data_IF_119510492159
#
_entry.id   IF_119510492159
#
_cell.length_a   1.000
_cell.length_b   1.000
_cell.length_c   1.000
_cell.angle_alpha   90.00
_cell.angle_beta   90.00
_cell.angle_gamma   90.00
#
_symmetry.space_group_name_H-M   'P 1'
#
loop_
_entity.id
_entity.type
_entity.pdbx_description
1 polymer ?
#
# COMPACT_ATOMS: atom_id res chain seq x y z
N UNK A 1 9.93 37.41 11.34
CA UNK A 1 11.24 37.30 10.52
C UNK A 1 10.85 35.27 10.15
N UNK A 2 10.40 35.63 8.61
CA UNK A 2 10.01 34.12 8.21
C UNK A 2 11.10 33.57 7.53
N UNK A 3 12.49 32.86 7.41
CA UNK A 3 13.37 31.96 7.34
C UNK A 3 12.78 30.68 6.65
N UNK A 4 13.24 30.69 5.55
CA UNK A 4 12.12 29.55 4.50
C UNK A 4 12.36 27.88 5.06
N UNK A 5 10.73 27.78 4.73
CA UNK A 5 10.32 26.23 4.69
C UNK A 5 10.03 25.59 3.44
N UNK A 6 11.37 25.86 2.65
CA UNK A 6 10.92 25.53 1.31
C UNK A 6 10.68 23.52 0.88
N UNK A 7 11.07 22.90 2.69
CA UNK A 7 10.92 21.55 2.48
C UNK A 7 9.96 21.17 3.04
N UNK A 8 8.76 22.04 3.95
CA UNK A 8 7.83 21.44 4.10
C UNK A 8 7.04 19.93 4.19
N UNK A 9 6.79 20.20 2.92
CA UNK A 9 6.23 18.93 2.03
C UNK A 9 6.92 17.70 2.10
N UNK A 10 7.93 17.53 1.82
CA UNK A 10 8.69 16.14 2.02
C UNK A 10 8.73 15.71 3.05
N UNK A 11 8.10 16.41 4.18
CA UNK A 11 7.99 15.66 5.55
C UNK A 11 6.28 15.59 5.78
N UNK A 12 5.54 15.81 4.48
CA UNK A 12 3.90 15.71 5.05
C UNK A 12 3.92 14.13 4.84
N UNK A 13 2.83 13.47 5.82
CA UNK A 13 2.21 12.14 5.46
C UNK A 13 1.63 11.89 4.50
N UNK A 14 1.05 12.96 3.87
CA UNK A 14 0.19 13.12 2.58
C UNK A 14 1.27 12.44 1.19
N UNK A 15 2.41 13.11 1.18
CA UNK A 15 3.56 12.71 0.09
C UNK A 15 3.83 11.48 0.48
N UNK A 16 4.38 11.19 1.65
CA UNK A 16 5.20 9.93 1.59
C UNK A 16 3.77 8.85 1.22
N UNK A 17 2.37 9.06 1.79
CA UNK A 17 1.58 8.12 1.46
C UNK A 17 1.04 8.15 -0.18
N UNK A 18 1.43 9.46 -0.92
CA UNK A 18 1.27 9.28 -2.00
C UNK A 18 2.42 8.07 -2.99
N UNK A 19 3.70 8.13 -2.60
CA UNK A 19 4.94 7.67 -2.71
C UNK A 19 4.55 6.11 -2.38
N UNK A 20 4.36 5.48 -0.71
CA UNK A 20 4.23 4.54 -1.09
C UNK A 20 3.18 4.14 -1.96
N UNK A 21 2.09 4.74 -2.23
CA UNK A 21 1.11 4.41 -3.31
C UNK A 21 1.48 4.19 -4.48
N UNK A 22 2.19 4.78 -5.35
CA UNK A 22 3.10 4.86 -6.04
C UNK A 22 3.86 3.43 -6.49
N UNK A 23 4.73 3.33 -5.15
CA UNK A 23 5.84 2.05 -5.32
C UNK A 23 5.14 0.43 -5.42
N UNK A 24 3.85 0.77 -4.66
CA UNK A 24 2.59 -0.54 -4.60
C UNK A 24 2.07 -0.32 -5.93
N UNK A 25 1.80 0.38 -6.94
CA UNK A 25 1.02 0.39 -8.09
C UNK A 25 2.33 0.30 -9.04
N UNK A 26 3.16 0.23 -9.07
CA UNK A 26 4.66 0.25 -10.34
C UNK A 26 4.32 -1.24 -9.67
N UNK A 27 4.28 -2.00 -8.87
CA UNK A 27 4.97 -3.61 -8.66
C UNK A 27 3.84 -4.07 -8.73
N UNK A 28 2.78 -3.54 -8.78
CA UNK A 28 1.35 -4.34 -9.33
C UNK A 28 1.63 -4.55 -10.72
N UNK A 29 1.85 -3.43 -11.34
CA UNK A 29 1.75 -3.33 -12.67
C UNK A 29 2.81 -3.97 -13.53
N UNK A 30 4.28 -4.09 -12.87
CA UNK A 30 5.41 -4.95 -13.27
C UNK A 30 5.06 -6.49 -12.84
N UNK A 31 4.23 -7.11 -11.75
CA UNK A 31 4.13 -8.40 -11.45
C UNK A 31 2.88 -8.57 -12.58
N UNK A 32 1.57 -7.62 -12.85
CA UNK A 32 0.90 -8.23 -14.22
C UNK A 32 1.28 -8.07 -15.37
N UNK A 33 2.33 -7.44 -15.73
CA UNK A 33 3.53 -7.52 -17.00
C UNK A 33 4.27 -8.98 -17.38
N UNK A 34 4.77 -9.62 -16.09
CA UNK A 34 5.28 -10.78 -15.97
C UNK A 34 4.60 -11.63 -16.14
N UNK A 35 3.38 -11.91 -15.26
CA UNK A 35 2.26 -12.94 -15.35
C UNK A 35 1.74 -13.21 -16.94
N UNK A 36 1.41 -12.15 -17.38
CA UNK A 36 1.35 -11.42 -19.17
C UNK A 36 2.04 -12.44 -19.90
N UNK A 37 3.58 -12.08 -19.59
CA UNK A 37 4.40 -12.17 -20.55
C UNK A 37 4.75 -13.58 -20.55
N UNK A 38 4.52 -14.60 -18.98
CA UNK A 38 4.90 -16.03 -19.56
C UNK A 38 3.54 -16.60 -19.93
N UNK A 39 2.33 -15.92 -20.20
CA UNK A 39 1.16 -16.89 -20.50
C UNK A 39 1.10 -16.53 -22.15
N UNK A 40 1.45 -15.29 -22.46
CA UNK A 40 1.98 -15.16 -24.49
C UNK A 40 3.34 -15.77 -24.85
N UNK A 41 4.45 -15.99 -23.89
CA UNK A 41 5.14 -16.45 -24.69
C UNK A 41 5.53 -18.01 -24.58
N UNK A 42 4.47 -18.41 -23.45
CA UNK A 42 4.51 -20.41 -23.35
C UNK A 42 3.40 -20.69 -24.07
N UNK A 43 2.46 -20.74 -24.98
CA UNK A 43 1.66 -21.32 -25.25
C UNK A 43 1.05 -22.83 -24.65
N UNK A 44 1.62 -23.70 -24.51
CA UNK A 44 1.77 -25.17 -23.47
C UNK A 44 2.82 -24.91 -22.46
N UNK A 45 1.97 -25.53 -21.19
CA UNK A 45 2.98 -25.78 -19.63
C UNK A 45 4.04 -26.42 -20.42
N UNK A 46 4.11 -27.72 -21.41
CA UNK A 46 5.17 -28.51 -21.46
C UNK A 46 6.23 -27.74 -22.01
N UNK A 47 6.46 -26.61 -22.69
CA UNK A 47 7.43 -26.01 -22.85
C UNK A 47 8.15 -24.58 -22.00
N UNK A 48 7.63 -24.70 -20.65
CA UNK A 48 7.78 -23.80 -19.73
C UNK A 48 8.90 -24.75 -18.56
N UNK A 49 10.37 -23.79 -18.95
CA UNK A 49 11.16 -24.37 -17.95
C UNK A 49 10.92 -24.75 -16.57
N UNK A 50 11.22 -25.84 -16.09
CA UNK A 50 11.14 -26.83 -14.83
C UNK A 50 10.68 -25.73 -13.84
N UNK A 51 11.92 -24.90 -13.71
CA UNK A 51 11.91 -23.62 -13.02
C UNK A 51 10.94 -22.47 -12.74
N UNK A 52 10.11 -22.34 -14.23
CA UNK A 52 9.33 -21.55 -13.83
C UNK A 52 7.63 -22.16 -14.44
N UNK A 53 7.70 -23.21 -14.12
CA UNK A 53 6.82 -24.32 -14.07
C UNK A 53 5.48 -23.59 -13.10
N UNK A 54 6.10 -23.29 -12.12
CA UNK A 54 5.18 -23.38 -11.01
C UNK A 54 4.57 -21.43 -11.14
N UNK A 55 6.04 -20.99 -11.67
CA UNK A 55 4.87 -19.83 -11.35
C UNK A 55 3.88 -19.22 -12.77
N UNK A 56 4.09 -19.92 -14.07
CA UNK A 56 2.99 -20.04 -14.80
C UNK A 56 1.66 -20.93 -14.51
N UNK A 57 1.72 -22.07 -13.89
CA UNK A 57 0.67 -22.67 -13.14
C UNK A 57 0.03 -21.78 -12.38
N UNK A 58 0.82 -20.92 -11.30
CA UNK A 58 -0.19 -19.79 -10.98
C UNK A 58 -0.57 -18.65 -11.59
N UNK A 59 -0.05 -18.32 -12.84
CA UNK A 59 0.17 -16.74 -13.48
C UNK A 59 -1.35 -16.43 -13.24
N UNK A 60 -3.03 -17.57 -13.65
CA UNK A 60 -4.20 -17.14 -13.60
C UNK A 60 -4.47 -16.25 -12.27
N UNK A 61 -3.75 -17.39 -11.30
CA UNK A 61 -4.32 -16.47 -9.36
C UNK A 61 -3.66 -15.40 -9.59
N UNK A 62 -2.03 -15.34 -9.91
CA UNK A 62 -1.60 -13.87 -9.66
C UNK A 62 -2.55 -13.33 -10.51
N UNK A 63 -2.64 -13.30 -11.36
CA UNK A 63 -3.34 -11.74 -12.13
C UNK A 63 -4.79 -11.47 -11.45
N UNK A 64 -5.63 -12.85 -11.29
CA UNK A 64 -6.69 -12.62 -9.88
C UNK A 64 -6.02 -11.23 -9.13
N UNK A 65 -5.41 -11.79 -8.31
CA UNK A 65 -4.54 -11.17 -7.01
C UNK A 65 -4.41 -9.57 -6.86
N UNK A 66 -3.48 -9.11 -8.25
CA UNK A 66 -3.00 -8.32 -8.84
C UNK A 66 -4.70 -7.35 -8.76
N UNK A 67 -4.87 -7.68 -9.77
CA UNK A 67 -6.49 -6.78 -9.98
C UNK A 67 -7.13 -6.69 -8.55
N UNK A 68 -7.23 -7.60 -7.72
CA UNK A 68 -7.61 -7.09 -6.05
C UNK A 68 -6.48 -5.67 -5.63
N UNK A 69 -5.37 -5.82 -5.71
CA UNK A 69 -4.00 -4.94 -5.37
C UNK A 69 -4.28 -3.61 -5.84
N UNK A 70 -4.34 -3.48 -7.26
CA UNK A 70 -5.14 -2.27 -8.43
C UNK A 70 -6.18 -1.91 -7.55
N UNK A 71 -7.25 -2.31 -7.46
CA UNK A 71 -8.78 -1.51 -6.84
C UNK A 71 -8.17 -1.43 -5.26
N UNK A 72 -7.79 -1.78 -4.87
CA UNK A 72 -7.74 -1.39 -3.37
C UNK A 72 -6.46 -0.21 -3.30
N UNK A 73 -5.14 -0.05 -4.63
CA UNK A 73 -4.39 0.98 -4.43
C UNK A 73 -5.13 2.21 -4.96
N UNK A 74 -6.28 1.90 -5.61
CA UNK A 74 -7.34 3.38 -6.80
C UNK A 74 -8.24 3.45 -5.02
N UNK A 75 -8.33 2.59 -4.85
CA UNK A 75 -9.40 3.44 -3.21
C UNK A 75 -8.29 4.36 -2.54
N UNK A 76 -7.14 3.55 -1.80
CA UNK A 76 -6.01 4.01 -1.37
C UNK A 76 -5.64 5.24 -2.27
N UNK A 77 -5.37 5.63 -3.32
CA UNK A 77 -5.63 7.48 -3.31
C UNK A 77 -6.68 7.86 -3.73
N UNK A 78 -7.98 7.63 -3.83
CA UNK A 78 -9.25 8.20 -3.60
C UNK A 78 -9.44 8.81 -2.35
N UNK A 79 -8.23 7.35 -1.42
CA UNK A 79 -8.90 8.50 -0.26
C UNK A 79 -8.12 9.30 0.48
N UNK A 80 -6.85 9.49 -0.53
CA UNK A 80 -5.88 10.52 0.09
C UNK A 80 -6.79 11.65 -0.76
N UNK A 81 -7.02 11.90 -1.88
CA UNK A 81 -7.63 12.94 -2.72
C UNK A 81 -8.69 13.28 -1.98
N UNK A 82 -9.30 12.64 -1.38
CA UNK A 82 -11.09 12.48 -0.68
C UNK A 82 -11.01 13.30 0.63
N UNK A 83 -9.60 13.25 1.36
CA UNK A 83 -9.63 13.38 2.51
C UNK A 83 -10.33 12.43 3.84
N UNK A 84 -10.45 11.58 3.16
CA UNK A 84 -11.53 9.78 4.06
C UNK A 84 -10.42 8.99 4.43
N UNK A 85 -10.32 9.03 5.64
CA UNK A 85 -9.06 7.59 6.27
C UNK A 85 -10.03 6.02 5.80
N UNK A 86 -11.60 6.09 5.85
CA UNK A 86 -12.04 4.76 5.62
C UNK A 86 -11.16 3.90 4.44
N UNK A 87 -10.80 4.66 3.12
CA UNK A 87 -10.23 4.08 1.89
C UNK A 87 -9.26 4.42 2.12
N UNK A 88 -8.62 4.44 3.22
CA UNK A 88 -6.82 3.46 3.62
C UNK A 88 -6.78 2.16 4.08
N UNK A 89 -8.09 1.97 4.85
CA UNK A 89 -7.92 0.48 5.71
C UNK A 89 -7.85 -0.60 4.99
N UNK A 90 -8.74 -0.79 3.89
CA UNK A 90 -8.03 -1.88 3.07
C UNK A 90 -6.37 -2.08 2.43
N UNK A 91 -5.73 -0.92 1.96
CA UNK A 91 -4.82 -1.22 1.93
C UNK A 91 -3.64 -1.36 3.07
N UNK A 92 -3.67 -0.81 4.26
CA UNK A 92 -3.31 -1.52 5.76
C UNK A 92 -3.86 -2.77 6.07
N UNK A 93 -5.12 -3.35 5.46
CA UNK A 93 -5.02 -4.40 5.82
C UNK A 93 -3.99 -5.25 4.80
N UNK A 94 -4.07 -5.09 3.42
CA UNK A 94 -3.19 -5.69 2.30
C UNK A 94 -2.06 -5.71 2.93
N UNK A 95 -1.68 -4.73 3.27
CA UNK A 95 -0.31 -4.51 3.42
C UNK A 95 0.36 -5.27 4.80
N UNK A 96 -0.52 -5.63 5.78
CA UNK A 96 -0.59 -6.74 6.75
C UNK A 96 -0.48 -8.04 6.53
N UNK A 97 -1.33 -8.10 4.99
CA UNK A 97 -1.50 -9.78 4.83
C UNK A 97 0.08 -10.28 3.93
N UNK A 98 0.41 -8.88 3.39
CA UNK A 98 1.25 -8.88 2.57
C UNK A 98 2.68 -9.27 3.34
N UNK A 99 3.21 -9.15 4.42
CA UNK A 99 4.02 -9.00 5.44
C UNK A 99 4.00 -10.29 6.34
N UNK A 100 2.93 -10.56 6.83
CA UNK A 100 2.39 -12.15 7.34
C UNK A 100 2.96 -13.04 6.08
N UNK A 101 2.45 -13.24 4.95
CA UNK A 101 2.78 -14.03 3.68
C UNK A 101 3.79 -14.54 3.48
N UNK A 102 4.73 -13.04 3.36
CA UNK A 102 6.33 -12.93 4.21
C UNK A 102 6.85 -13.86 4.75
N UNK A 103 6.65 -13.59 5.92
CA UNK A 103 6.97 -14.38 7.34
C UNK A 103 6.89 -15.79 7.36
N UNK A 104 5.18 -15.94 6.66
CA UNK A 104 4.58 -17.51 6.71
C UNK A 104 5.94 -18.50 5.59
N UNK A 105 6.08 -17.62 4.65
CA UNK A 105 7.02 -18.08 3.06
C UNK A 105 8.07 -18.48 4.07
N UNK A 106 8.97 -17.48 4.87
CA UNK A 106 10.31 -17.21 5.56
C UNK A 106 10.50 -18.30 7.10
N UNK A 107 9.06 -18.57 7.51
CA UNK A 107 9.31 -19.59 8.22
C UNK A 107 9.39 -20.89 7.68
N UNK A 108 8.50 -21.28 6.11
CA UNK A 108 8.54 -22.76 5.64
C UNK A 108 9.73 -22.73 5.39
N UNK A 109 9.99 -22.02 4.37
CA UNK A 109 11.59 -22.38 3.61
C UNK A 109 12.64 -22.77 4.60
N UNK A 110 12.45 -22.06 5.96
CA UNK A 110 13.72 -22.06 7.09
C UNK A 110 13.48 -23.55 8.10
N UNK A 111 12.31 -23.97 7.90
CA UNK A 111 11.32 -24.84 8.75
C UNK A 111 11.97 -26.61 7.68
N UNK A 112 12.02 -26.37 6.35
CA UNK A 112 11.98 -27.42 5.33
C UNK A 112 13.60 -27.73 5.18
N UNK A 113 14.23 -26.92 5.52
CA UNK A 113 15.87 -26.72 5.07
C UNK A 113 17.05 -27.35 5.92
N UNK A 114 17.48 -28.61 5.60
CA UNK A 114 18.35 -29.28 6.62
C UNK A 114 19.93 -28.51 6.90
N UNK A 115 19.75 -27.15 6.23
CA UNK A 115 20.70 -25.87 6.70
C UNK A 115 19.86 -24.34 6.93
N UNK A 116 19.54 -24.17 8.02
CA UNK A 116 19.06 -23.06 8.06
C UNK A 116 19.71 -22.01 7.74
N UNK A 117 19.08 -21.72 6.39
CA UNK A 117 19.77 -20.42 5.71
C UNK A 117 19.56 -19.01 6.48
N UNK A 118 19.05 -18.87 7.43
CA UNK A 118 18.92 -17.68 8.27
C UNK A 118 20.77 -17.08 8.59
N UNK A 119 21.74 -17.94 8.64
CA UNK A 119 23.34 -17.76 8.67
C UNK A 119 24.17 -17.71 7.44
N UNK A 120 23.38 -17.52 6.54
CA UNK A 120 24.25 -17.38 5.14
C UNK A 120 24.30 -16.47 3.60
N UNK A 121 24.21 -15.96 4.82
CA UNK A 121 24.33 -14.03 3.62
C UNK A 121 23.08 -13.48 3.29
N UNK A 122 21.90 -13.99 3.38
CA UNK A 122 20.05 -13.26 2.72
C UNK A 122 20.00 -12.46 3.79
N UNK A 123 20.75 -12.18 5.06
CA UNK A 123 20.21 -12.08 6.44
C UNK A 123 20.01 -9.67 6.12
N UNK A 124 21.06 -9.51 5.05
CA UNK A 124 21.22 -7.63 4.39
C UNK A 124 19.41 -7.93 3.88
N UNK A 125 18.79 -8.41 3.31
CA UNK A 125 17.88 -8.60 2.10
C UNK A 125 16.64 -8.60 3.21
N UNK A 126 16.39 -9.65 3.85
CA UNK A 126 15.49 -10.06 4.67
C UNK A 126 15.15 -8.50 5.86
N UNK A 127 16.57 -8.12 6.67
CA UNK A 127 16.31 -7.05 7.27
C UNK A 127 16.13 -5.34 6.66
N UNK A 128 17.12 -5.77 5.23
CA UNK A 128 15.99 -4.48 4.44
C UNK A 128 14.31 -4.54 3.90
N UNK A 129 13.61 -5.55 3.71
CA UNK A 129 12.21 -5.92 3.22
C UNK A 129 11.27 -5.79 4.34
N UNK A 130 12.07 -6.18 5.83
CA UNK A 130 11.35 -6.03 7.19
C UNK A 130 11.37 -4.41 7.51
N UNK A 131 12.82 -3.19 7.47
CA UNK A 131 12.70 -2.22 7.59
C UNK A 131 11.42 -1.18 6.12
N UNK A 132 11.84 -1.94 5.06
CA UNK A 132 10.58 -1.46 3.91
C UNK A 132 9.22 -1.74 4.69
N UNK A 133 8.86 -2.61 4.78
CA UNK A 133 7.60 -2.91 5.50
C UNK A 133 7.20 -1.91 6.67
N UNK A 134 8.49 -1.69 7.68
CA UNK A 134 7.81 -0.95 8.93
C UNK A 134 7.75 0.76 8.39
N UNK A 135 8.90 0.95 7.29
CA UNK A 135 8.55 2.50 6.53
C UNK A 135 6.69 2.22 6.08
N UNK A 136 6.66 1.48 4.96
CA UNK A 136 5.20 1.24 4.60
C UNK A 136 4.31 1.69 5.91
N UNK A 137 4.15 0.67 6.30
CA UNK A 137 3.11 0.42 7.80
C UNK A 137 3.31 2.02 8.32
N UNK A 138 4.43 2.35 8.80
CA UNK A 138 4.18 3.41 10.18
C UNK A 138 3.67 4.70 9.27
N UNK A 139 4.32 4.97 7.68
CA UNK A 139 3.40 5.46 6.77
C UNK A 139 2.03 5.96 6.51
N UNK A 140 1.68 4.51 6.27
CA UNK A 140 -0.03 4.16 6.32
C UNK A 140 -0.47 4.76 7.86
N UNK A 141 -0.48 4.57 8.67
CA UNK A 141 -0.75 4.94 9.94
C UNK A 141 -0.49 6.27 10.10
N UNK A 142 0.19 7.18 9.68
CA UNK A 142 0.23 8.10 9.87
C UNK A 142 -0.20 9.18 9.08
N UNK A 143 -0.12 8.59 7.98
CA UNK A 143 -1.54 8.97 6.74
C UNK A 143 -2.93 8.94 7.31
N UNK A 144 -3.58 8.25 8.45
CA UNK A 144 -4.89 7.49 8.36
C UNK A 144 -4.70 8.82 9.83
N UNK A 145 -3.67 8.64 10.35
CA UNK A 145 -3.97 9.78 11.65
C UNK A 145 -4.10 11.28 11.25
N UNK A 146 -3.29 11.60 10.16
CA UNK A 146 -4.00 12.89 9.58
C UNK A 146 -5.11 13.18 8.98
N UNK A 147 -5.53 11.86 7.84
CA UNK A 147 -6.71 12.32 7.17
C UNK A 147 -7.64 12.49 8.15
N UNK A 148 -7.49 11.48 8.93
CA UNK A 148 -8.98 11.66 10.26
C UNK A 148 -9.19 13.18 11.73
N UNK A 149 -7.82 13.69 11.30
CA UNK A 149 -7.32 15.00 12.09
C UNK A 149 -8.44 15.66 11.05
N UNK A 150 -8.02 15.94 9.67
CA UNK A 150 -8.40 16.76 8.52
C UNK A 150 -9.59 16.75 8.47
N UNK A 151 -10.34 15.71 8.69
CA UNK A 151 -11.74 14.96 8.26
C UNK A 151 -12.54 16.04 9.69
N UNK A 152 -12.19 15.72 10.73
CA UNK A 152 -12.56 16.43 11.88
C UNK A 152 -12.88 18.18 11.54
N UNK A 153 -11.67 18.16 11.38
CA UNK A 153 -11.37 19.86 11.11
C UNK A 153 -12.48 20.26 9.95
N UNK A 154 -12.88 19.54 9.12
CA UNK A 154 -13.70 20.02 8.25
C UNK A 154 -15.15 19.73 8.55
N UNK A 155 -15.62 18.83 8.95
CA UNK A 155 -16.48 18.77 9.53
C UNK A 155 -17.09 19.95 10.97
N UNK A 156 -15.82 19.98 11.53
CA UNK A 156 -16.04 21.60 12.46
C UNK A 156 -15.97 22.50 11.48
N UNK A 157 -15.68 22.61 10.59
CA UNK A 157 -16.11 24.01 9.66
C UNK A 157 -17.43 23.64 9.37
N UNK A 158 -17.88 22.74 8.99
CA UNK A 158 -19.01 23.09 7.76
C UNK A 158 -20.28 23.21 9.21
N UNK A 159 -20.01 22.89 10.61
CA UNK A 159 -20.96 22.88 11.85
C UNK A 159 -20.82 24.16 11.90
N UNK A 160 -19.73 25.09 12.01
CA UNK A 160 -19.52 26.58 11.88
C UNK A 160 -20.34 27.57 11.07
N UNK A 161 -20.20 26.94 9.92
CA UNK A 161 -20.90 27.80 8.91
C UNK A 161 -22.56 27.67 9.01
N UNK A 162 -22.62 26.35 9.47
CA UNK A 162 -24.07 26.00 9.50
C UNK A 162 -25.27 26.95 11.06
N UNK A 163 -23.90 27.15 11.90
CA UNK A 163 -24.07 27.90 12.84
C UNK A 163 -24.30 29.45 12.91
N UNK A 164 -23.56 30.02 11.83
CA UNK A 164 -23.36 31.04 11.43
C UNK A 164 -24.75 31.32 10.52
N UNK A 165 -25.06 30.35 9.44
CA UNK A 165 -26.09 30.40 8.69
C UNK A 165 -27.31 30.58 9.62
N UNK A 166 -27.90 29.36 10.52
CA UNK A 166 -28.41 29.81 11.15
C UNK A 166 -28.92 31.18 12.11
N UNK A 167 -27.63 31.75 12.50
CA UNK A 167 -27.93 32.52 13.44
C UNK A 167 -27.86 34.23 12.33
N UNK A 168 -27.71 34.55 11.42
CA UNK A 168 -28.54 34.96 10.02
C UNK A 168 -29.97 34.86 10.14
N UNK A 169 -30.43 33.63 9.98
CA UNK A 169 -32.09 33.64 10.23
C UNK A 169 -32.94 34.50 10.96
N UNK A 170 -32.40 34.22 12.51
CA UNK A 170 -32.94 34.93 13.54
C UNK A 170 -32.55 36.33 13.57
N UNK A 171 -31.64 36.93 13.06
CA UNK A 171 -31.62 38.42 13.39
C UNK A 171 -32.41 39.01 12.14
N UNK A 172 -33.03 38.54 11.30
CA UNK A 172 -33.99 38.74 10.45
C UNK A 172 -35.24 38.52 10.76
N UNK A 173 -36.07 38.44 12.13
CA UNK A 173 -37.03 38.98 12.54
C UNK A 173 -37.27 39.85 13.13
#
# INVERSE_FOLDING_TARGET
>A
MAKGRTCGWLWSPRFHGVLVGLLVLVNAISSIMASAYLQVKFDDFRKVPDELSLYYRYATIDIIFVAIVLLVVIAYFIGIMSVNEYYIIPFGILLLLDFMGYVATEMATTLNSDKPELFQGRTAGTVFEIAVFGYMFVTVFCLFRDLQRNRHMQEERLRGYRSLSSSTEHIEM
#
